data_IF_922217019784
#
_entry.id   IF_922217019784
#
_cell.length_a   1.000
_cell.length_b   1.000
_cell.length_c   1.000
_cell.angle_alpha   90.00
_cell.angle_beta   90.00
_cell.angle_gamma   90.00
#
_symmetry.space_group_name_H-M   'P 1'
#
loop_
_entity.id
_entity.type
_entity.pdbx_description
1 polymer ?
#
# COMPACT_ATOMS: atom_id res chain seq x y z
N UNK A 1 76.81 27.07 -1.88
CA UNK A 1 76.41 26.07 -0.47
C UNK A 1 74.93 26.16 -0.43
N UNK A 2 74.09 25.59 -0.92
CA UNK A 2 72.37 25.36 -0.86
C UNK A 2 71.94 25.15 0.70
N UNK A 3 70.71 26.01 1.09
CA UNK A 3 70.00 25.34 1.71
C UNK A 3 69.05 26.15 2.15
N UNK A 4 68.08 26.52 0.96
CA UNK A 4 66.13 25.52 1.25
C UNK A 4 65.53 26.32 1.81
N UNK A 5 64.01 26.87 1.61
CA UNK A 5 62.98 26.92 1.91
C UNK A 5 62.31 26.17 3.04
N UNK A 6 61.94 26.51 4.23
CA UNK A 6 60.89 25.58 4.71
C UNK A 6 59.65 26.36 5.05
N UNK A 7 58.71 26.64 3.98
CA UNK A 7 57.28 27.30 4.26
C UNK A 7 56.87 26.29 4.88
N UNK A 8 56.35 25.52 5.92
CA UNK A 8 55.17 24.94 6.44
C UNK A 8 54.09 25.17 6.16
N UNK A 9 53.71 24.75 4.57
CA UNK A 9 52.29 24.41 4.18
C UNK A 9 51.77 23.36 4.76
N UNK A 10 50.83 23.38 6.14
CA UNK A 10 50.27 22.62 6.89
C UNK A 10 48.85 21.99 5.57
N UNK A 11 48.82 20.60 4.94
CA UNK A 11 48.02 20.71 3.47
C UNK A 11 47.11 20.36 4.69
N UNK A 12 46.07 20.62 4.83
CA UNK A 12 44.21 20.49 4.78
C UNK A 12 44.30 19.27 3.57
N UNK A 13 44.85 18.11 3.89
CA UNK A 13 44.31 16.88 3.48
C UNK A 13 42.82 16.52 3.41
N UNK A 14 41.68 17.33 2.49
CA UNK A 14 40.31 16.34 2.59
C UNK A 14 40.36 14.72 2.38
N UNK A 15 40.74 14.02 3.37
CA UNK A 15 40.34 12.51 2.81
C UNK A 15 38.84 12.40 2.57
N UNK A 16 38.74 12.57 0.62
CA UNK A 16 37.60 11.87 0.54
C UNK A 16 37.89 10.83 0.10
N UNK A 17 37.13 9.73 1.13
CA UNK A 17 36.60 8.08 0.88
C UNK A 17 36.03 7.98 -0.23
N UNK A 18 36.51 7.29 -1.00
CA UNK A 18 35.86 6.74 -2.20
C UNK A 18 35.17 5.77 -2.31
N UNK A 19 33.93 6.21 -3.26
CA UNK A 19 32.56 6.22 -2.94
C UNK A 19 32.00 4.45 -3.15
N UNK A 20 33.01 3.64 -3.52
CA UNK A 20 32.47 2.60 -3.84
C UNK A 20 32.11 2.08 -2.38
N UNK A 21 33.05 2.52 -1.35
CA UNK A 21 33.28 2.08 0.27
C UNK A 21 32.17 2.82 1.35
N UNK A 22 31.01 3.24 0.45
CA UNK A 22 30.08 4.00 1.25
C UNK A 22 28.37 3.77 1.10
N UNK A 23 27.85 3.35 1.70
CA UNK A 23 26.65 3.07 1.74
C UNK A 23 25.76 4.00 2.14
N UNK A 24 24.45 3.99 1.65
CA UNK A 24 23.43 4.88 1.81
C UNK A 24 23.02 4.57 3.14
N UNK A 25 22.79 5.99 4.08
CA UNK A 25 22.30 6.10 5.68
C UNK A 25 20.73 6.02 5.20
N UNK A 26 19.80 5.26 5.47
CA UNK A 26 18.79 5.13 5.49
C UNK A 26 17.93 5.79 6.76
N UNK A 27 17.04 6.87 6.44
CA UNK A 27 16.95 7.50 8.20
C UNK A 27 15.97 6.20 8.58
N UNK A 28 16.14 6.12 9.86
CA UNK A 28 15.42 5.11 10.54
C UNK A 28 14.99 5.61 11.86
N UNK A 29 14.04 6.49 12.29
CA UNK A 29 13.68 6.97 13.40
C UNK A 29 14.12 6.30 14.74
N UNK A 30 14.21 4.97 14.69
CA UNK A 30 14.46 4.49 15.49
C UNK A 30 15.83 4.40 16.28
N UNK A 31 17.12 4.31 14.85
CA UNK A 31 18.18 4.61 14.67
C UNK A 31 18.80 6.13 15.34
N UNK A 32 18.23 7.01 14.96
CA UNK A 32 18.36 8.40 15.50
C UNK A 32 17.78 8.72 16.90
N UNK A 33 16.81 8.06 17.65
CA UNK A 33 16.31 7.76 18.62
C UNK A 33 17.18 6.90 19.47
N UNK A 34 18.31 6.32 19.09
CA UNK A 34 19.27 5.42 19.91
C UNK A 34 20.49 6.71 19.84
N UNK A 35 20.76 7.44 18.68
CA UNK A 35 21.97 8.48 18.81
C UNK A 35 21.59 9.66 20.03
N UNK A 36 20.02 10.12 19.96
CA UNK A 36 19.68 11.02 21.02
C UNK A 36 19.91 10.16 22.40
N UNK A 37 19.57 9.42 22.86
CA UNK A 37 19.42 8.08 23.82
C UNK A 37 20.80 8.12 24.50
N UNK A 38 21.73 7.99 23.52
CA UNK A 38 23.29 7.71 23.84
C UNK A 38 24.14 8.69 24.26
N UNK A 39 23.73 9.95 23.56
CA UNK A 39 23.95 11.40 23.35
C UNK A 39 25.36 11.14 22.26
N UNK A 40 25.51 9.65 21.05
CA UNK A 40 26.72 9.82 20.62
C UNK A 40 26.44 9.20 19.20
N UNK A 41 27.09 10.45 17.92
CA UNK A 41 26.98 9.63 16.52
C UNK A 41 28.72 8.68 16.44
N UNK A 42 28.21 7.27 16.41
CA UNK A 42 28.73 6.50 16.05
C UNK A 42 30.13 6.47 15.18
N UNK A 43 29.68 6.98 13.83
CA UNK A 43 30.12 6.69 12.48
C UNK A 43 30.65 8.44 12.04
N UNK A 44 31.11 8.55 11.25
CA UNK A 44 31.85 9.72 10.27
C UNK A 44 30.44 9.47 9.03
N UNK A 45 29.96 10.52 8.76
CA UNK A 45 28.71 10.89 7.71
C UNK A 45 29.05 11.48 6.45
N UNK A 46 29.07 11.21 5.54
CA UNK A 46 29.78 11.58 4.39
C UNK A 46 28.66 12.23 3.31
N UNK A 47 29.40 12.79 2.44
CA UNK A 47 28.15 13.03 1.11
C UNK A 47 28.62 12.03 0.08
N UNK A 48 28.06 11.93 -0.63
CA UNK A 48 27.69 11.19 -2.31
C UNK A 48 29.35 11.22 -2.76
N UNK A 49 30.15 12.43 -2.77
CA UNK A 49 31.29 12.34 -2.98
C UNK A 49 32.36 11.99 -1.83
N UNK A 50 31.77 11.56 -1.15
CA UNK A 50 32.76 10.89 0.04
C UNK A 50 33.72 11.55 0.54
N UNK A 51 32.72 13.17 1.05
CA UNK A 51 32.97 14.15 1.76
C UNK A 51 32.45 13.69 3.43
N UNK A 52 33.29 14.24 4.51
CA UNK A 52 32.84 13.91 5.74
C UNK A 52 31.48 15.60 5.21
N UNK A 53 30.33 15.06 6.45
CA UNK A 53 29.57 16.32 6.59
C UNK A 53 29.29 16.43 8.30
N UNK A 54 29.53 15.12 8.91
CA UNK A 54 29.63 14.99 10.09
C UNK A 54 30.13 13.99 10.65
N UNK A 55 30.92 14.49 11.72
CA UNK A 55 31.90 13.88 12.42
C UNK A 55 31.06 12.82 13.15
N UNK A 56 31.91 11.58 13.63
CA UNK A 56 31.52 10.37 14.79
C UNK A 56 31.75 11.43 16.30
N UNK A 57 31.20 11.38 16.86
CA UNK A 57 30.73 11.91 18.48
C UNK A 57 30.24 11.06 19.10
N UNK A 58 31.18 11.19 20.67
CA UNK A 58 30.75 10.78 21.65
C UNK A 58 29.98 11.59 23.01
N UNK A 59 29.47 12.67 22.48
CA UNK A 59 29.06 13.65 22.95
C UNK A 59 28.42 14.68 21.98
N UNK A 60 27.28 14.13 21.28
CA UNK A 60 26.48 14.56 20.92
C UNK A 60 25.30 14.84 21.43
N UNK A 61 24.48 16.56 21.00
CA UNK A 61 23.62 17.52 21.38
C UNK A 61 22.43 16.63 20.85
N UNK A 62 21.60 17.50 21.01
CA UNK A 62 20.02 16.56 20.56
C UNK A 62 20.18 17.60 19.12
N UNK A 63 20.74 18.75 19.11
CA UNK A 63 20.87 19.21 18.06
C UNK A 63 22.15 18.91 16.67
N UNK A 64 23.14 18.15 17.39
CA UNK A 64 24.10 17.71 16.73
C UNK A 64 23.29 16.28 16.17
N UNK A 65 22.38 15.57 16.70
CA UNK A 65 21.62 14.79 16.04
C UNK A 65 20.52 14.77 15.15
N UNK A 66 19.86 16.05 15.72
CA UNK A 66 19.01 17.19 14.60
C UNK A 66 19.32 16.98 13.01
N UNK A 67 20.66 17.61 13.36
CA UNK A 67 21.16 18.26 12.20
C UNK A 67 21.28 17.04 11.09
N UNK A 68 21.22 15.38 11.30
CA UNK A 68 21.40 14.15 10.25
C UNK A 68 20.35 14.23 9.52
N UNK A 69 19.17 15.45 10.26
CA UNK A 69 17.81 15.21 9.70
C UNK A 69 17.64 15.88 8.20
N UNK A 70 18.55 17.12 8.32
CA UNK A 70 18.93 18.38 7.20
C UNK A 70 19.15 18.14 6.06
N UNK A 71 20.08 16.69 6.27
CA UNK A 71 20.75 15.95 5.60
C UNK A 71 19.98 14.92 4.68
N UNK A 72 19.18 14.55 4.97
CA UNK A 72 17.75 13.18 4.36
C UNK A 72 17.96 14.25 2.71
N UNK A 73 17.71 15.10 2.41
CA UNK A 73 16.72 15.72 1.51
C UNK A 73 18.21 15.32 0.50
N UNK A 74 19.64 15.56 0.62
CA UNK A 74 20.72 15.19 0.02
C UNK A 74 21.32 13.73 -0.12
N UNK A 75 20.93 12.91 1.02
CA UNK A 75 21.76 11.55 1.05
C UNK A 75 22.86 11.53 2.09
N UNK A 76 23.05 11.10 3.17
CA UNK A 76 23.91 10.88 3.90
C UNK A 76 24.66 9.43 3.11
N UNK A 77 25.83 9.01 3.89
CA UNK A 77 26.57 8.23 3.83
C UNK A 77 27.37 7.85 4.98
N UNK A 78 27.68 6.28 5.24
CA UNK A 78 28.62 6.01 5.96
C UNK A 78 29.64 4.93 5.33
N UNK A 79 30.43 4.46 6.00
CA UNK A 79 31.43 3.62 5.76
C UNK A 79 30.77 2.30 5.95
N UNK A 80 31.10 1.12 4.78
CA UNK A 80 30.74 -0.25 5.00
C UNK A 80 31.07 -0.55 5.95
N UNK A 81 32.76 -0.51 5.96
CA UNK A 81 33.18 -0.97 7.47
C UNK A 81 33.02 -0.44 9.17
N UNK A 82 31.86 0.14 9.09
CA UNK A 82 31.94 0.76 9.98
C UNK A 82 30.36 0.55 10.45
N UNK A 83 29.65 -0.42 9.61
CA UNK A 83 27.54 -0.67 9.45
C UNK A 83 27.49 -1.25 10.73
N UNK A 84 28.30 -2.47 11.69
CA UNK A 84 28.16 -3.03 12.96
C UNK A 84 28.15 -1.91 13.92
N UNK A 85 28.33 -0.47 13.68
CA UNK A 85 28.24 0.96 14.94
C UNK A 85 27.30 1.40 14.65
N UNK A 86 26.91 1.59 13.19
CA UNK A 86 25.50 2.06 13.01
C UNK A 86 24.09 1.37 13.49
N UNK A 87 24.48 0.07 13.27
CA UNK A 87 23.73 -0.72 13.30
C UNK A 87 23.64 -1.94 14.54
N UNK A 88 23.09 -1.62 15.48
CA UNK A 88 23.51 -2.60 16.93
C UNK A 88 23.40 -3.94 16.34
N UNK A 89 24.27 -4.77 16.80
CA UNK A 89 24.39 -6.23 16.34
C UNK A 89 22.89 -6.75 17.45
N UNK A 90 22.06 -7.16 16.90
CA UNK A 90 20.87 -8.24 17.75
C UNK A 90 21.29 -9.35 18.67
N UNK A 91 21.83 -8.98 19.68
CA UNK A 91 22.20 -10.59 20.68
C UNK A 91 20.92 -11.55 20.12
N UNK A 92 21.27 -12.72 19.43
CA UNK A 92 20.92 -13.35 18.98
C UNK A 92 20.06 -13.81 17.62
N UNK A 93 19.73 -14.01 16.70
CA UNK A 93 19.09 -14.38 15.90
C UNK A 93 19.04 -15.68 15.61
N UNK A 94 17.78 -16.39 15.98
CA UNK A 94 17.53 -17.08 15.60
C UNK A 94 17.59 -17.82 14.42
N UNK A 95 18.87 -18.85 14.26
CA UNK A 95 19.05 -18.79 12.66
C UNK A 95 17.40 -20.17 12.20
N UNK A 96 17.00 -20.13 11.38
CA UNK A 96 16.27 -21.29 10.62
C UNK A 96 16.28 -21.74 9.81
N UNK A 97 17.00 -23.22 9.44
CA UNK A 97 17.62 -23.21 8.26
C UNK A 97 19.02 -22.29 7.75
N UNK A 98 19.79 -21.93 8.20
CA UNK A 98 20.55 -20.80 7.74
C UNK A 98 20.48 -20.06 7.16
N UNK A 99 19.59 -18.92 7.07
CA UNK A 99 19.30 -17.75 6.82
C UNK A 99 18.87 -17.01 8.16
N UNK A 100 19.18 -16.08 7.89
CA UNK A 100 19.01 -14.99 8.98
C UNK A 100 17.56 -14.48 8.86
N UNK A 101 16.75 -14.75 10.18
CA UNK A 101 15.52 -14.48 10.00
C UNK A 101 15.61 -13.22 10.78
N UNK A 102 15.42 -12.03 10.52
CA UNK A 102 15.10 -10.29 10.91
C UNK A 102 13.58 -10.90 11.70
N UNK A 103 13.60 -10.74 12.69
CA UNK A 103 12.29 -10.24 13.85
C UNK A 103 11.63 -9.21 13.18
N UNK A 104 11.57 -8.67 12.17
CA UNK A 104 10.93 -7.54 11.32
C UNK A 104 9.01 -8.25 11.46
N UNK A 105 8.67 -7.42 12.49
CA UNK A 105 7.26 -7.78 12.57
C UNK A 105 6.35 -8.03 11.49
N UNK A 106 5.95 -9.69 11.25
CA UNK A 106 6.16 -9.91 10.02
C UNK A 106 4.42 -9.64 9.87
N UNK A 107 3.36 -9.30 9.39
CA UNK A 107 2.00 -8.83 9.45
C UNK A 107 1.16 -9.95 9.78
N UNK A 108 0.53 -10.39 10.85
CA UNK A 108 -0.54 -11.75 11.09
C UNK A 108 -0.92 -12.06 10.28
N UNK A 109 -0.08 -13.41 9.99
CA UNK A 109 -0.90 -13.93 8.70
C UNK A 109 -2.41 -14.65 8.97
N UNK A 110 -2.34 -14.50 10.49
CA UNK A 110 -3.94 -15.30 11.14
C UNK A 110 -4.82 -14.31 10.75
N UNK A 111 -5.26 -12.81 10.94
CA UNK A 111 -6.02 -11.84 10.74
C UNK A 111 -6.57 -12.27 9.14
N UNK A 112 -5.53 -12.62 8.00
CA UNK A 112 -5.99 -12.28 6.86
C UNK A 112 -6.72 -13.43 6.24
N UNK A 113 -6.34 -14.55 7.30
CA UNK A 113 -6.51 -16.00 6.74
C UNK A 113 -8.12 -16.33 7.35
N UNK A 114 -8.35 -15.20 8.44
CA UNK A 114 -9.90 -15.26 9.30
C UNK A 114 -10.41 -14.16 8.21
N UNK A 115 -10.22 -13.12 7.73
CA UNK A 115 -10.77 -12.24 6.49
C UNK A 115 -11.10 -12.81 5.10
N UNK A 116 -10.01 -14.02 4.59
CA UNK A 116 -10.21 -14.68 3.80
C UNK A 116 -11.62 -15.92 3.81
N UNK A 117 -11.37 -16.25 5.23
CA UNK A 117 -12.73 -17.38 5.26
C UNK A 117 -13.93 -17.20 5.54
N UNK A 118 -13.88 -15.60 6.59
CA UNK A 118 -15.31 -14.87 6.02
C UNK A 118 -15.63 -14.59 4.97
N UNK A 119 -15.08 -14.04 3.80
CA UNK A 119 -15.35 -13.92 2.74
C UNK A 119 -15.34 -14.92 1.98
N UNK A 120 -15.10 -16.14 2.35
CA UNK A 120 -15.69 -17.08 1.50
C UNK A 120 -17.31 -17.55 2.24
N UNK A 121 -17.22 -17.15 3.66
CA UNK A 121 -18.60 -17.62 4.09
C UNK A 121 -19.62 -16.60 3.80
N UNK A 122 -19.41 -15.38 3.72
CA UNK A 122 -19.95 -14.67 2.68
C UNK A 122 -20.73 -14.53 1.69
N UNK A 123 -19.68 -15.13 0.54
CA UNK A 123 -20.15 -15.47 -0.41
C UNK A 123 -20.73 -16.74 -0.78
N UNK A 124 -21.13 -17.86 0.62
CA UNK A 124 -21.93 -18.89 0.00
C UNK A 124 -23.30 -18.13 0.70
N UNK A 125 -23.34 -18.00 1.53
CA UNK A 125 -24.64 -16.90 1.90
C UNK A 125 -25.19 -16.03 1.01
N UNK A 126 -24.50 -15.29 0.49
CA UNK A 126 -24.52 -14.58 -0.47
C UNK A 126 -25.23 -15.37 -1.40
N UNK A 127 -25.47 -16.60 -2.20
CA UNK A 127 -26.14 -16.85 -2.79
C UNK A 127 -27.17 -17.09 -2.40
N UNK A 128 -27.72 -16.92 -1.32
CA UNK A 128 -29.35 -17.22 -1.15
C UNK A 128 -29.80 -16.39 -0.43
N UNK A 129 -28.68 -15.29 0.44
CA UNK A 129 -29.38 -13.78 1.38
C UNK A 129 -29.18 -12.73 0.43
N UNK A 130 -29.68 -11.62 0.67
CA UNK A 130 -29.13 -10.17 0.39
C UNK A 130 -28.31 -10.17 0.99
N UNK A 131 -27.22 -9.18 0.80
CA UNK A 131 -26.28 -8.25 1.40
C UNK A 131 -26.99 -7.32 2.07
N UNK A 132 -26.86 -7.51 3.98
CA UNK A 132 -26.62 -6.47 4.94
C UNK A 132 -25.79 -5.90 5.59
N UNK A 133 -26.34 -4.38 6.06
CA UNK A 133 -25.49 -3.78 7.01
C UNK A 133 -24.48 -4.08 8.04
N UNK A 134 -24.91 -5.89 8.53
CA UNK A 134 -24.29 -6.14 8.95
C UNK A 134 -23.13 -6.98 8.44
N UNK A 135 -23.05 -7.45 7.41
CA UNK A 135 -21.99 -8.13 6.68
C UNK A 135 -21.45 -7.45 6.59
N UNK A 136 -21.71 -5.79 6.15
CA UNK A 136 -20.45 -4.96 5.96
C UNK A 136 -19.81 -4.10 7.44
N UNK A 137 -20.15 -4.27 8.13
CA UNK A 137 -19.55 -3.99 10.08
C UNK A 137 -18.82 -5.24 10.20
N UNK A 138 -19.00 -6.49 9.72
CA UNK A 138 -17.99 -7.75 9.87
C UNK A 138 -17.14 -7.48 9.21
N UNK A 139 -16.94 -7.01 7.83
CA UNK A 139 -15.97 -6.86 6.53
C UNK A 139 -15.15 -5.63 7.35
N UNK A 140 -15.44 -4.73 7.57
CA UNK A 140 -15.27 -3.36 8.17
C UNK A 140 -14.45 -3.59 9.47
N UNK A 141 -14.87 -4.54 10.35
CA UNK A 141 -13.75 -4.87 11.46
C UNK A 141 -12.25 -5.59 11.09
N UNK A 142 -12.67 -6.52 10.39
CA UNK A 142 -11.94 -7.50 9.81
C UNK A 142 -10.94 -6.67 8.92
N UNK A 143 -11.17 -5.67 8.05
CA UNK A 143 -9.85 -4.79 7.58
C UNK A 143 -9.48 -3.87 8.87
N UNK A 144 -10.00 -3.53 9.43
CA UNK A 144 -9.55 -2.83 10.49
C UNK A 144 -8.31 -2.92 11.56
N UNK A 145 -8.44 -4.38 11.58
CA UNK A 145 -7.62 -5.72 12.53
C UNK A 145 -6.84 -5.31 11.53
N UNK A 146 -6.61 -6.08 10.35
CA UNK A 146 -5.44 -6.17 9.56
C UNK A 146 -5.03 -4.46 9.49
N UNK A 147 -5.51 -3.75 9.09
CA UNK A 147 -4.66 -2.15 9.15
C UNK A 147 -3.78 -2.03 10.22
N UNK A 148 -4.79 -2.09 11.35
CA UNK A 148 -3.97 -1.69 13.06
C UNK A 148 -2.51 -2.45 12.80
N UNK A 149 -3.00 -4.15 12.84
CA UNK A 149 -1.38 -4.75 12.59
C UNK A 149 -0.52 -4.19 11.50
N UNK A 150 -0.81 -4.13 10.11
CA UNK A 150 0.25 -3.73 9.35
C UNK A 150 0.87 -1.89 9.77
N UNK A 151 -0.25 -1.41 10.36
CA UNK A 151 0.57 0.11 10.85
C UNK A 151 1.90 -0.10 11.68
N UNK A 152 1.04 -1.49 12.43
CA UNK A 152 2.62 -1.47 13.69
C UNK A 152 3.76 -2.28 13.13
N UNK A 153 3.74 -2.76 11.69
CA UNK A 153 4.73 -3.57 11.26
C UNK A 153 5.99 -2.57 10.81
N UNK A 154 7.15 -2.93 11.14
CA UNK A 154 8.11 -2.41 11.19
C UNK A 154 8.81 -2.28 9.45
N UNK A 155 8.55 -3.71 8.62
CA UNK A 155 8.87 -3.81 7.12
C UNK A 155 7.12 -3.95 6.39
N UNK A 156 6.65 -3.03 5.73
CA UNK A 156 5.32 -3.28 5.22
C UNK A 156 5.62 -3.56 4.23
N UNK A 157 6.66 -3.97 3.30
CA UNK A 157 6.60 -4.90 1.89
C UNK A 157 7.49 -6.53 2.34
N UNK A 158 8.26 -6.57 3.11
CA UNK A 158 8.11 -7.84 3.56
C UNK A 158 6.96 -8.65 4.41
N UNK A 159 6.36 -7.61 5.03
CA UNK A 159 4.65 -8.17 4.92
C UNK A 159 4.03 -8.48 4.40
N UNK A 160 3.88 -7.77 3.06
CA UNK A 160 3.06 -8.27 1.86
C UNK A 160 3.18 -9.35 1.47
N UNK A 161 4.35 -9.21 0.95
CA UNK A 161 4.86 -10.85 0.47
C UNK A 161 4.26 -11.83 1.78
N UNK A 162 4.75 -12.05 2.58
CA UNK A 162 4.18 -13.22 3.74
C UNK A 162 2.51 -13.26 3.42
N UNK A 163 1.51 -12.03 4.13
CA UNK A 163 0.17 -12.69 3.43
C UNK A 163 -0.11 -13.07 2.25
N UNK A 164 0.56 -12.77 0.82
CA UNK A 164 0.14 -13.07 -0.47
C UNK A 164 0.45 -14.87 -0.13
N UNK A 165 1.74 -15.15 0.36
CA UNK A 165 2.18 -16.40 0.20
C UNK A 165 1.72 -17.46 1.31
N UNK A 166 1.01 -17.00 2.59
CA UNK A 166 0.02 -17.71 3.15
C UNK A 166 -1.34 -17.98 2.99
N UNK A 167 -1.30 -17.16 2.41
CA UNK A 167 -2.89 -17.07 2.14
C UNK A 167 -2.80 -18.32 0.55
N UNK A 168 -2.10 -18.43 -0.38
CA UNK A 168 -1.55 -18.89 -1.45
C UNK A 168 -2.32 -20.72 -0.55
N UNK A 169 -1.32 -21.00 0.48
CA UNK A 169 -1.06 -22.19 1.22
C UNK A 169 -2.23 -22.60 1.90
N UNK A 170 -3.77 -21.60 2.41
CA UNK A 170 -4.77 -21.62 3.16
C UNK A 170 -5.99 -22.48 2.74
N UNK A 171 -5.08 -23.04 1.09
CA UNK A 171 -6.99 -23.98 0.53
C UNK A 171 -8.12 -23.24 0.72
N UNK A 172 -7.92 -21.83 0.75
CA UNK A 172 -9.07 -20.72 0.31
C UNK A 172 -9.83 -20.97 -0.78
N UNK A 173 -10.79 -20.91 -1.13
CA UNK A 173 -11.26 -20.78 -2.14
C UNK A 173 -11.38 -19.59 -3.12
N UNK A 174 -10.91 -19.65 -4.23
CA UNK A 174 -10.42 -18.54 -5.62
C UNK A 174 -10.91 -17.38 -5.31
N UNK A 175 -11.96 -17.33 -5.07
CA UNK A 175 -12.74 -15.79 -5.19
C UNK A 175 -12.57 -14.62 -4.17
N UNK A 176 -12.66 -16.00 -2.69
CA UNK A 176 -12.51 -15.10 -1.65
C UNK A 176 -10.50 -15.18 -1.82
N UNK A 177 -10.00 -15.71 -1.97
CA UNK A 177 -8.27 -15.65 -1.70
C UNK A 177 -7.81 -14.21 -2.49
N UNK A 178 -8.68 -14.40 -3.81
CA UNK A 178 -8.63 -12.74 -4.62
C UNK A 178 -9.02 -11.59 -4.03
N UNK A 179 -10.38 -11.66 -3.16
CA UNK A 179 -11.07 -9.98 -2.85
C UNK A 179 -10.10 -10.08 -1.84
N UNK A 180 -9.60 -10.95 -0.70
CA UNK A 180 -8.75 -10.40 0.30
C UNK A 180 -7.55 -10.38 -0.25
N UNK A 181 -6.82 -11.21 -0.66
CA UNK A 181 -5.05 -10.33 -1.69
C UNK A 181 -5.60 -8.85 -2.63
N UNK A 182 -6.61 -8.78 -2.77
CA UNK A 182 -6.76 -7.08 -3.33
C UNK A 182 -6.93 -6.03 -2.04
N UNK A 183 -7.96 -6.31 -1.36
CA UNK A 183 -8.15 -5.51 -0.22
C UNK A 183 -6.54 -5.07 0.35
N UNK A 184 -5.83 -6.35 0.93
CA UNK A 184 -4.42 -5.88 1.32
C UNK A 184 -3.56 -5.96 0.30
N UNK A 185 -3.39 -5.78 -1.02
CA UNK A 185 -2.72 -5.09 -2.00
C UNK A 185 -3.11 -3.49 -1.91
N UNK A 186 -4.39 -3.01 -1.93
CA UNK A 186 -4.72 -1.97 -1.93
C UNK A 186 -4.50 -1.15 -0.53
N UNK A 187 -4.44 -1.66 0.61
CA UNK A 187 -3.89 -1.05 1.45
C UNK A 187 -2.60 -0.56 1.78
N UNK A 188 -1.78 -1.53 1.15
CA UNK A 188 -0.20 -0.96 1.23
C UNK A 188 0.24 -0.24 0.35
N UNK A 189 -0.46 -0.14 -1.10
CA UNK A 189 -0.45 1.20 -2.04
C UNK A 189 -0.91 2.60 -1.41
N UNK A 190 -2.02 2.50 -0.53
CA UNK A 190 -2.04 3.47 0.10
C UNK A 190 -1.39 3.90 1.26
N UNK A 191 -0.89 3.05 1.78
CA UNK A 191 0.19 3.32 3.27
C UNK A 191 1.58 3.84 2.97
N UNK A 192 2.00 3.60 1.58
CA UNK A 192 2.93 3.84 0.66
C UNK A 192 3.29 5.35 0.84
N UNK A 193 1.80 6.10 0.49
CA UNK A 193 1.57 7.90 0.10
C UNK A 193 1.67 8.61 1.34
N UNK A 194 2.02 8.16 2.21
CA UNK A 194 1.45 8.76 3.87
C UNK A 194 2.58 9.50 4.46
N UNK A 195 2.76 10.91 4.14
CA UNK A 195 3.50 11.74 5.04
C UNK A 195 3.01 12.05 6.13
N UNK A 196 3.88 12.65 6.99
CA UNK A 196 3.43 13.06 8.64
C UNK A 196 2.08 14.54 8.03
N UNK A 197 0.93 13.83 8.76
CA UNK A 197 0.29 14.47 8.59
C UNK A 197 -0.47 15.21 10.18
N UNK A 198 -1.31 16.06 10.02
CA UNK A 198 -1.65 17.06 11.75
C UNK A 198 -2.69 15.44 12.01
N UNK A 199 -3.02 15.88 13.06
CA UNK A 199 -4.22 14.76 13.75
C UNK A 199 -5.51 14.32 13.63
N UNK A 200 -5.93 15.37 12.63
CA UNK A 200 -7.32 15.86 12.07
C UNK A 200 -7.13 15.15 10.81
N UNK A 201 -5.68 15.33 10.22
CA UNK A 201 -5.60 14.68 8.64
C UNK A 201 -5.26 13.28 8.49
N UNK A 202 -5.08 12.66 9.92
CA UNK A 202 -5.01 11.23 10.42
C UNK A 202 -5.94 10.62 9.97
N UNK A 203 -7.16 11.14 10.90
CA UNK A 203 -8.79 10.79 10.67
C UNK A 203 -8.99 10.36 9.32
N UNK A 204 -8.91 11.45 8.52
CA UNK A 204 -9.67 11.50 7.27
C UNK A 204 -8.63 10.54 6.67
N UNK A 205 -7.78 10.82 6.33
CA UNK A 205 -6.88 9.45 5.88
C UNK A 205 -7.01 8.14 6.31
N UNK A 206 -7.63 7.68 7.21
CA UNK A 206 -7.50 6.59 7.85
C UNK A 206 -9.22 6.06 7.35
N UNK A 207 -10.01 7.08 7.85
CA UNK A 207 -11.50 6.85 6.71
C UNK A 207 -11.07 6.38 4.76
N UNK A 208 -10.60 7.14 4.51
CA UNK A 208 -10.19 6.94 2.78
C UNK A 208 -9.39 5.80 2.90
N UNK A 209 -8.45 5.14 3.65
CA UNK A 209 -7.98 3.86 3.46
C UNK A 209 -8.71 2.59 3.74
N UNK A 210 -9.66 2.66 4.66
CA UNK A 210 -10.73 1.56 5.10
C UNK A 210 -11.82 1.56 3.88
N UNK A 211 -12.09 3.15 3.58
CA UNK A 211 -12.85 2.90 2.00
C UNK A 211 -12.24 2.07 0.55
N UNK A 212 -11.13 2.23 0.53
CA UNK A 212 -10.22 1.93 -0.37
C UNK A 212 -10.11 0.44 -0.51
N UNK A 213 -10.19 0.09 0.89
CA UNK A 213 -9.76 -1.55 1.34
C UNK A 213 -11.49 -1.99 1.40
N UNK A 214 -12.34 -1.24 1.56
CA UNK A 214 -13.76 -1.90 1.43
C UNK A 214 -14.18 -1.88 0.25
N UNK A 215 -14.26 -1.07 -0.98
CA UNK A 215 -13.96 -0.82 -2.11
C UNK A 215 -13.23 -1.89 -2.60
N UNK A 216 -11.74 -2.08 -2.93
CA UNK A 216 -11.83 -3.88 -3.12
C UNK A 216 -11.98 -4.78 -2.89
N UNK A 217 -12.54 -4.82 -1.30
CA UNK A 217 -13.35 -5.95 -1.43
C UNK A 217 -14.60 -6.21 -1.93
N UNK A 218 -15.45 -5.14 -2.02
CA UNK A 218 -16.52 -5.07 -2.24
C UNK A 218 -16.65 -5.09 -3.74
N UNK A 219 -15.74 -5.29 -4.99
CA UNK A 219 -15.74 -5.02 -6.36
C UNK A 219 -16.31 -6.39 -7.05
N UNK A 220 -15.87 -7.27 -6.84
CA UNK A 220 -16.06 -8.45 -7.36
C UNK A 220 -17.27 -9.64 -6.56
N UNK A 221 -18.06 -9.09 -5.43
CA UNK A 221 -19.32 -9.28 -4.42
C UNK A 221 -20.40 -9.91 -5.70
N UNK A 222 -20.92 -9.18 -6.58
CA UNK A 222 -21.94 -9.24 -7.73
C UNK A 222 -21.65 -10.45 -8.11
N UNK A 223 -20.51 -11.34 -8.24
CA UNK A 223 -20.25 -12.31 -8.45
C UNK A 223 -20.50 -13.81 -8.18
N UNK A 224 -20.65 -13.49 -6.53
CA UNK A 224 -21.67 -14.39 -5.52
C UNK A 224 -23.15 -14.65 -6.46
N UNK A 225 -23.55 -13.67 -7.43
CA UNK A 225 -24.91 -13.54 -7.81
C UNK A 225 -25.33 -14.50 -8.96
N UNK A 226 -23.72 -14.42 -9.59
CA UNK A 226 -23.90 -14.30 -11.12
C UNK A 226 -23.79 -15.96 -11.52
N UNK A 227 -24.07 -16.82 -12.62
CA UNK A 227 -23.76 -17.47 -13.15
C UNK A 227 -22.79 -17.44 -14.63
N UNK A 228 -21.48 -17.47 -13.55
CA UNK A 228 -20.32 -17.12 -14.71
C UNK A 228 -19.96 -18.95 -15.10
N UNK A 229 -19.56 -18.42 -16.40
CA UNK A 229 -19.04 -19.72 -17.46
C UNK A 229 -17.51 -20.40 -16.66
N UNK A 230 -17.93 -21.98 -16.48
CA UNK A 230 -16.76 -22.61 -15.99
C UNK A 230 -15.75 -23.11 -17.05
N UNK A 231 -15.67 -22.43 -18.30
CA UNK A 231 -14.54 -23.24 -19.54
C UNK A 231 -13.57 -22.01 -19.88
N UNK A 232 -12.95 -22.25 -20.96
CA UNK A 232 -11.99 -21.40 -21.63
C UNK A 232 -12.70 -21.27 -23.11
N UNK A 233 -12.47 -19.77 -23.43
CA UNK A 233 -12.69 -19.23 -24.89
C UNK A 233 -13.95 -19.12 -25.04
N UNK A 234 -14.78 -18.26 -24.12
CA UNK A 234 -16.17 -17.39 -23.30
C UNK A 234 -16.17 -16.69 -25.20
N UNK A 235 -18.19 -17.02 -25.29
CA UNK A 235 -18.49 -16.24 -26.40
C UNK A 235 -18.75 -15.01 -25.97
N UNK A 236 -18.77 -14.01 -27.00
CA UNK A 236 -18.98 -12.46 -26.78
C UNK A 236 -20.42 -12.35 -26.06
N UNK A 237 -20.87 -13.23 -25.97
CA UNK A 237 -22.36 -13.10 -25.00
C UNK A 237 -21.52 -13.16 -23.64
N UNK A 238 -21.29 -14.33 -23.58
CA UNK A 238 -20.57 -14.92 -22.19
C UNK A 238 -19.64 -13.92 -21.57
N UNK A 239 -18.72 -13.04 -22.18
CA UNK A 239 -18.36 -11.66 -22.05
C UNK A 239 -18.77 -10.45 -21.50
N UNK A 240 -19.56 -10.09 -22.34
CA UNK A 240 -20.32 -9.22 -22.31
C UNK A 240 -21.25 -9.47 -20.55
N UNK A 241 -22.06 -10.90 -20.85
CA UNK A 241 -22.74 -11.16 -19.40
C UNK A 241 -21.40 -10.90 -17.90
N UNK A 242 -20.00 -11.36 -18.31
CA UNK A 242 -19.25 -10.99 -17.26
C UNK A 242 -18.51 -9.01 -16.88
N UNK A 243 -18.59 -8.67 -17.57
CA UNK A 243 -18.96 -7.28 -17.37
C UNK A 243 -19.82 -6.26 -16.62
N UNK A 244 -21.14 -7.06 -16.71
CA UNK A 244 -21.93 -6.24 -15.69
C UNK A 244 -21.69 -6.84 -14.08
N UNK A 245 -20.10 -7.23 -13.74
CA UNK A 245 -20.47 -7.68 -12.46
C UNK A 245 -19.99 -6.51 -11.61
N UNK A 246 -19.70 -5.35 -12.08
CA UNK A 246 -19.37 -4.31 -11.46
C UNK A 246 -20.94 -3.53 -10.91
N UNK A 247 -21.73 -3.59 -12.11
CA UNK A 247 -22.92 -2.99 -12.02
C UNK A 247 -23.66 -3.69 -10.64
N UNK A 248 -24.06 -5.14 -10.88
CA UNK A 248 -23.76 -5.91 -9.95
C UNK A 248 -23.88 -5.95 -8.57
N UNK A 249 -22.73 -5.94 -8.27
CA UNK A 249 -21.77 -5.34 -7.17
C UNK A 249 -22.65 -3.86 -6.20
N UNK A 250 -22.16 -3.28 -7.56
CA UNK A 250 -22.73 -1.60 -7.14
C UNK A 250 -24.54 -1.90 -6.28
N UNK A 251 -25.44 -2.78 -7.06
CA UNK A 251 -26.93 -2.66 -7.26
C UNK A 251 -26.89 -3.63 -5.42
N UNK A 252 -25.96 -4.54 -5.12
CA UNK A 252 -25.61 -5.28 -3.93
C UNK A 252 -25.15 -4.21 -2.94
N UNK A 253 -24.65 -3.38 -3.24
CA UNK A 253 -24.53 -2.55 -1.70
C UNK A 253 -24.80 -0.99 -1.53
N UNK A 254 -26.10 -0.46 -2.98
CA UNK A 254 -25.91 0.68 -3.22
C UNK A 254 -26.95 1.24 -2.61
N UNK A 255 -27.80 0.63 -1.76
CA UNK A 255 -28.63 1.21 -0.68
C UNK A 255 -28.70 0.84 0.77
N UNK A 256 -27.20 -0.03 1.15
CA UNK A 256 -26.63 0.11 1.88
C UNK A 256 -26.00 1.11 2.32
N UNK A 257 -26.39 1.70 3.99
CA UNK A 257 -26.12 3.28 4.64
C UNK A 257 -24.79 2.87 4.94
N UNK A 258 -24.81 1.54 5.74
CA UNK A 258 -23.11 1.80 5.97
C UNK A 258 -22.10 1.77 5.02
N UNK A 259 -21.79 1.70 3.76
CA UNK A 259 -21.62 2.01 2.93
C UNK A 259 -21.44 3.16 1.87
N UNK A 260 -20.13 3.78 2.09
CA UNK A 260 -19.77 5.67 1.84
C UNK A 260 -20.06 5.71 0.10
N UNK A 261 -20.46 6.72 -0.18
CA UNK A 261 -20.86 7.07 -1.61
C UNK A 261 -19.39 6.76 -2.80
N UNK A 262 -18.27 7.11 -2.09
CA UNK A 262 -17.02 6.49 -2.59
C UNK A 262 -16.20 5.29 -2.86
N UNK A 263 -16.92 4.69 -1.83
CA UNK A 263 -16.85 3.27 -2.02
C UNK A 263 -17.38 2.61 -3.45
N UNK A 264 -19.07 3.09 -3.05
CA UNK A 264 -19.77 2.72 -3.97
C UNK A 264 -19.56 2.77 -5.45
N UNK A 265 -18.94 4.20 -5.55
CA UNK A 265 -18.72 4.60 -6.80
C UNK A 265 -16.88 4.14 -7.33
N UNK A 266 -16.39 3.65 -6.43
CA UNK A 266 -15.23 2.61 -6.37
C UNK A 266 -15.45 1.38 -7.82
N UNK A 267 -16.42 0.66 -6.26
CA UNK A 267 -17.05 -0.74 -6.96
C UNK A 267 -17.59 -0.52 -8.40
N UNK A 268 -18.36 0.38 -9.04
CA UNK A 268 -18.98 0.54 -9.87
C UNK A 268 -17.98 1.24 -11.27
N UNK A 269 -16.95 2.01 -10.53
CA UNK A 269 -15.88 2.05 -11.85
C UNK A 269 -15.20 1.38 -12.15
N UNK A 270 -15.25 0.28 -11.18
CA UNK A 270 -14.00 -1.05 -11.26
C UNK A 270 -12.64 -1.05 -12.30
N UNK A 271 -13.62 -1.53 -13.65
CA UNK A 271 -13.05 -1.57 -14.66
C UNK A 271 -13.13 -0.66 -15.99
N UNK A 272 -13.53 0.76 -15.32
CA UNK A 272 -13.19 1.93 -16.01
C UNK A 272 -12.31 2.18 -16.19
N UNK A 273 -11.98 2.43 -17.74
CA UNK A 273 -10.68 3.04 -18.52
C UNK A 273 -10.52 4.14 -18.09
N UNK A 274 -9.02 4.91 -18.13
CA UNK A 274 -9.16 6.48 -17.70
C UNK A 274 -9.22 7.16 -19.18
N UNK A 275 -9.13 6.17 -20.52
CA UNK A 275 -9.22 7.23 -21.90
C UNK A 275 -9.82 5.15 -22.56
N UNK A 276 -10.70 5.76 -23.34
CA UNK A 276 -10.83 4.86 -24.51
C UNK A 276 -11.75 4.15 -23.65
N UNK A 277 -12.50 2.99 -24.88
CA UNK A 277 -13.55 0.99 -24.47
C UNK A 277 -12.32 0.87 -24.35
N UNK A 278 -12.00 0.59 -23.47
CA UNK A 278 -11.39 -1.08 -22.67
C UNK A 278 -12.08 -2.14 -22.78
N UNK A 279 -11.24 -3.61 -23.08
CA UNK A 279 -11.59 -4.87 -23.51
C UNK A 279 -12.80 -4.87 -22.32
N UNK A 280 -12.35 -4.47 -21.25
CA UNK A 280 -13.03 -4.91 -19.41
C UNK A 280 -14.21 -3.45 -19.35
N UNK A 281 -14.42 -2.35 -20.11
CA UNK A 281 -15.13 -1.45 -20.09
C UNK A 281 -16.62 -1.81 -19.49
N UNK A 282 -16.79 -1.52 -18.56
CA UNK A 282 -17.86 -1.86 -17.27
C UNK A 282 -19.13 -0.46 -17.77
N UNK A 283 -19.11 0.80 -18.41
CA UNK A 283 -19.75 1.66 -19.12
C UNK A 283 -20.04 1.60 -20.64
N UNK A 284 -21.46 1.94 -20.55
CA UNK A 284 -22.16 1.83 -22.09
C UNK A 284 -21.13 2.87 -23.06
N UNK A 285 -21.18 2.13 -24.33
CA UNK A 285 -20.26 3.08 -25.21
C UNK A 285 -20.73 4.67 -25.28
N UNK A 286 -20.31 5.16 -25.88
CA UNK A 286 -20.56 6.37 -26.19
C UNK A 286 -21.71 6.75 -27.32
N UNK A 287 -21.74 5.52 -28.00
CA UNK A 287 -22.48 5.53 -28.81
C UNK A 287 -23.98 4.64 -28.79
N UNK A 288 -24.18 4.13 -27.50
CA UNK A 288 -25.06 3.05 -27.05
C UNK A 288 -25.84 4.37 -26.37
N UNK A 289 -25.30 5.51 -25.30
CA UNK A 289 -25.46 6.62 -24.90
C UNK A 289 -26.42 7.43 -25.78
N UNK A 290 -26.08 8.09 -27.10
CA UNK A 290 -26.34 8.84 -27.96
C UNK A 290 -27.57 8.01 -28.44
N UNK A 291 -27.54 6.63 -29.28
CA UNK A 291 -28.64 6.26 -29.42
C UNK A 291 -29.91 6.50 -28.59
N UNK A 292 -29.58 5.89 -27.47
CA UNK A 292 -30.69 5.63 -26.75
C UNK A 292 -31.66 6.98 -26.41
N UNK A 293 -30.33 8.34 -26.28
CA UNK A 293 -30.62 9.96 -25.74
C UNK A 293 -31.50 10.29 -26.99
N UNK A 294 -31.16 10.05 -28.35
CA UNK A 294 -31.43 10.19 -29.07
C UNK A 294 -33.25 9.63 -29.67
N UNK A 295 -33.37 8.17 -29.40
CA UNK A 295 -34.57 7.67 -29.13
C UNK A 295 -35.52 8.29 -28.20
N UNK A 296 -34.59 8.52 -26.52
CA UNK A 296 -36.02 9.44 -25.97
C UNK A 296 -36.01 10.71 -26.48
N UNK A 297 -34.93 11.73 -27.12
CA UNK A 297 -35.68 12.67 -27.52
C UNK A 297 -36.85 12.39 -28.39
N UNK A 298 -36.77 11.70 -29.45
CA UNK A 298 -37.66 11.49 -30.71
C UNK A 298 -39.09 11.43 -29.85
N UNK A 299 -38.79 10.47 -28.94
CA UNK A 299 -40.10 10.21 -27.63
C UNK A 299 -40.69 11.00 -27.54
N UNK A 300 -39.81 11.91 -27.15
CA UNK A 300 -40.41 13.29 -26.44
C UNK A 300 -41.18 14.48 -27.43
N UNK A 301 -40.50 14.64 -28.82
CA UNK A 301 -40.85 15.16 -29.78
C UNK A 301 -42.20 14.44 -29.96
N UNK A 302 -42.43 13.16 -30.43
CA UNK A 302 -44.01 12.48 -30.73
C UNK A 302 -44.57 12.68 -29.62
N UNK A 303 -44.77 12.94 -28.53
CA UNK A 303 -45.47 13.20 -27.54
C UNK A 303 -46.45 14.39 -27.47
N UNK A 304 -47.68 14.00 -28.15
CA UNK A 304 -48.39 14.71 -28.50
C UNK A 304 -48.83 15.20 -27.04
N UNK A 305 -49.12 15.07 -25.56
CA UNK A 305 -49.63 14.93 -24.72
C UNK A 305 -48.96 16.62 -24.11
N UNK A 306 -47.64 16.92 -24.83
CA UNK A 306 -47.29 17.90 -24.35
C UNK A 306 -47.19 18.82 -25.56
N UNK A 307 -48.57 19.64 -25.98
CA UNK A 307 -48.30 20.78 -26.47
C UNK A 307 -48.23 22.04 -25.89
N UNK A 308 -47.40 22.73 -25.85
CA UNK A 308 -47.48 24.33 -25.85
C UNK A 308 -48.60 25.19 -26.61
#
# INVERSE_FOLDING_TARGET
MEFDKMNSNASHHSQSVNRELLEKFEFNSDVIKSFISQSEIPVDFYNKNGQILIHKKSDASEEDVTRLQKFESQGIYFLISEKDKVTKPKDNPDMVHGREVSFTKLVNPNLTVALAKEASELLEELKHFPLTNNHIRLVQKGIDDILADFKGSTDMELGLVNVIEVMRQAGIKADSEMMTKRTVISMAMKLRGLKALSKTDNEIQKTKQLNIMLASFMVDIGKSRMKLPNHTDLRPEEFDYIKNHPIISYLMIGNLSGVNSEVKSAVLNSHRTFRGEGLNNNYPTTNIIIRRLTEYLQKYKDDKTKKF
#
